data_IF_525827323160
#
_entry.id   IF_525827323160
#
_cell.length_a   1.000
_cell.length_b   1.000
_cell.length_c   1.000
_cell.angle_alpha   90.00
_cell.angle_beta   90.00
_cell.angle_gamma   90.00
#
_symmetry.space_group_name_H-M   'P 1'
#
loop_
_entity.id
_entity.type
_entity.pdbx_description
1 polymer ?
#
# COMPACT_ATOMS: atom_id res chain seq x y z
N UNK A 1 -0.21 -32.47 31.93
CA UNK A 1 -0.45 -31.18 31.58
C UNK A 1 0.20 -31.11 30.44
N UNK A 2 -0.79 -30.71 29.25
CA UNK A 2 -0.05 -29.93 28.43
C UNK A 2 -0.45 -28.56 28.22
N UNK A 3 0.29 -27.56 28.00
CA UNK A 3 0.54 -26.48 27.74
C UNK A 3 -0.62 -25.85 26.64
N UNK A 4 -1.25 -25.33 26.78
CA UNK A 4 -2.27 -24.67 25.33
C UNK A 4 -1.10 -23.36 24.69
N UNK A 5 -0.33 -23.44 24.05
CA UNK A 5 0.39 -22.61 23.51
C UNK A 5 -0.22 -21.24 22.94
N UNK A 6 -0.36 -19.94 23.39
CA UNK A 6 -0.60 -18.41 22.87
C UNK A 6 -0.35 -18.72 21.58
N UNK A 7 -1.18 -18.73 20.47
CA UNK A 7 -0.68 -18.49 19.10
C UNK A 7 -0.52 -16.66 19.58
N UNK A 8 0.72 -15.81 18.71
CA UNK A 8 0.72 -14.02 18.58
C UNK A 8 -0.22 -13.64 17.46
N UNK A 9 -0.23 -12.72 18.26
CA UNK A 9 -2.01 -11.98 18.15
C UNK A 9 -1.67 -10.51 16.75
N UNK A 10 -0.41 -11.41 15.93
CA UNK A 10 0.09 -10.80 14.54
C UNK A 10 -1.01 -11.73 13.15
N UNK A 11 -1.42 -13.17 13.58
CA UNK A 11 -2.44 -13.53 12.88
C UNK A 11 -3.41 -13.36 12.02
N UNK A 12 -4.15 -12.50 13.49
CA UNK A 12 -5.52 -11.86 13.18
C UNK A 12 -5.76 -10.92 11.64
N UNK A 13 -4.70 -9.87 11.92
CA UNK A 13 -5.08 -8.86 11.23
C UNK A 13 -4.57 -9.41 9.73
N UNK A 14 -3.99 -10.34 9.54
CA UNK A 14 -3.33 -11.09 7.78
C UNK A 14 -5.13 -11.38 6.98
N UNK A 15 -5.82 -12.16 8.12
CA UNK A 15 -6.82 -12.61 7.35
C UNK A 15 -8.32 -11.87 7.47
N UNK A 16 -8.28 -10.37 8.28
CA UNK A 16 -8.90 -9.97 8.37
C UNK A 16 -8.73 -8.26 6.99
N UNK A 17 -7.21 -8.54 6.77
CA UNK A 17 -6.55 -8.11 5.31
C UNK A 17 -6.95 -8.32 4.40
N UNK A 18 -7.12 -9.95 4.15
CA UNK A 18 -7.77 -10.80 3.19
C UNK A 18 -8.90 -10.31 2.79
N UNK A 19 -10.05 -10.22 3.97
CA UNK A 19 -11.17 -10.25 3.26
C UNK A 19 -11.72 -8.63 3.31
N UNK A 20 -11.00 -7.78 3.24
CA UNK A 20 -10.66 -6.18 2.65
C UNK A 20 -10.17 -5.97 1.28
N UNK A 21 -9.65 -7.12 -0.22
CA UNK A 21 -9.05 -7.09 -1.18
C UNK A 21 -10.32 -7.04 -1.83
N UNK A 22 -11.04 -5.85 -2.69
CA UNK A 22 -12.12 -6.02 -3.61
C UNK A 22 -11.56 -6.17 -4.88
N UNK A 23 -11.15 -6.90 -5.56
CA UNK A 23 -10.94 -6.85 -6.63
C UNK A 23 -12.42 -6.82 -7.58
N UNK A 24 -12.86 -5.48 -7.95
CA UNK A 24 -13.59 -4.80 -8.80
C UNK A 24 -12.89 -5.17 -10.20
N UNK A 25 -12.95 -6.92 -10.74
CA UNK A 25 -12.63 -6.87 -12.05
C UNK A 25 -14.44 -6.16 -13.23
N UNK A 26 -13.95 -4.97 -13.84
CA UNK A 26 -15.05 -4.26 -14.44
C UNK A 26 -14.51 -5.29 -15.94
N UNK A 27 -15.25 -6.28 -15.99
CA UNK A 27 -15.60 -7.44 -17.45
C UNK A 27 -16.41 -6.86 -17.86
N UNK A 28 -16.49 -6.02 -19.32
CA UNK A 28 -18.12 -5.95 -19.87
C UNK A 28 -18.62 -7.33 -20.00
N UNK A 29 -19.94 -7.90 -19.04
CA UNK A 29 -20.78 -8.90 -19.96
C UNK A 29 -21.12 -9.90 -19.01
N UNK A 30 -20.65 -10.10 -17.61
CA UNK A 30 -21.20 -11.89 -17.18
C UNK A 30 -22.05 -11.64 -15.68
N UNK A 31 -23.40 -11.61 -16.41
CA UNK A 31 -24.55 -11.64 -15.21
C UNK A 31 -24.34 -13.34 -15.28
N UNK A 32 -24.95 -13.97 -13.68
CA UNK A 32 -25.49 -15.10 -13.66
C UNK A 32 -24.98 -16.48 -13.56
N UNK A 33 -23.98 -16.99 -12.92
CA UNK A 33 -24.22 -18.70 -11.92
C UNK A 33 -23.55 -18.74 -11.06
N UNK A 34 -24.01 -18.97 -10.13
CA UNK A 34 -23.05 -19.83 -8.89
C UNK A 34 -22.61 -21.03 -9.33
N UNK A 35 -21.40 -21.50 -9.82
CA UNK A 35 -20.46 -22.56 -10.31
C UNK A 35 -19.16 -21.95 -10.00
N UNK A 36 -18.45 -23.53 -9.08
CA UNK A 36 -17.27 -22.74 -8.26
C UNK A 36 -15.82 -23.06 -9.79
N UNK A 37 -16.09 -21.83 -10.42
CA UNK A 37 -15.25 -21.66 -11.90
C UNK A 37 -13.75 -21.27 -11.64
N UNK A 38 -13.11 -21.24 -12.76
CA UNK A 38 -11.63 -21.22 -12.94
C UNK A 38 -11.13 -19.76 -11.97
N UNK A 39 -12.20 -18.48 -12.18
CA UNK A 39 -12.43 -17.29 -12.10
C UNK A 39 -12.05 -17.18 -10.53
N UNK A 40 -12.41 -18.16 -9.47
CA UNK A 40 -11.51 -18.19 -7.95
C UNK A 40 -10.14 -18.41 -8.02
N UNK A 41 -9.67 -19.53 -8.84
CA UNK A 41 -7.64 -19.15 -9.25
C UNK A 41 -7.45 -18.35 -9.71
N UNK A 42 -7.78 -17.62 -10.46
CA UNK A 42 -7.43 -16.32 -11.19
C UNK A 42 -7.18 -15.24 -10.16
N UNK A 43 -8.27 -15.26 -9.25
CA UNK A 43 -8.26 -14.14 -8.70
C UNK A 43 -7.19 -14.39 -7.22
N UNK A 44 -7.28 -15.30 -6.54
CA UNK A 44 -6.49 -15.88 -5.81
C UNK A 44 -4.83 -16.00 -6.45
N UNK A 45 -4.46 -16.01 -7.30
CA UNK A 45 -2.96 -15.88 -8.22
C UNK A 45 -3.17 -14.13 -8.09
N UNK A 46 -3.77 -13.46 -8.51
CA UNK A 46 -3.35 -12.14 -8.49
C UNK A 46 -3.48 -11.80 -7.04
N UNK A 47 -4.03 -12.42 -6.54
CA UNK A 47 -4.26 -11.71 -4.64
C UNK A 47 -2.83 -11.80 -4.35
N UNK A 48 -2.22 -13.25 -4.24
CA UNK A 48 -0.52 -13.75 -3.80
C UNK A 48 0.52 -12.42 -4.80
N UNK A 49 0.43 -11.85 -5.79
CA UNK A 49 1.19 -11.28 -6.58
C UNK A 49 0.67 -9.61 -5.72
N UNK A 50 -0.51 -9.40 -5.66
CA UNK A 50 -0.70 -8.13 -4.77
C UNK A 50 -0.15 -7.91 -3.18
N UNK A 51 -0.52 -9.57 -2.80
CA UNK A 51 0.09 -9.56 -1.11
C UNK A 51 1.51 -9.80 -0.99
N UNK A 52 2.26 -9.97 -2.07
CA UNK A 52 3.95 -9.90 -2.23
C UNK A 52 4.41 -8.88 -2.28
N UNK A 53 3.68 -7.82 -3.27
CA UNK A 53 3.89 -6.58 -3.26
C UNK A 53 3.56 -5.79 -2.04
N UNK A 54 2.60 -5.51 -1.74
CA UNK A 54 2.38 -4.93 -0.27
C UNK A 54 3.32 -5.31 1.10
N UNK A 55 3.43 -6.64 1.21
CA UNK A 55 4.65 -6.97 2.08
C UNK A 55 5.64 -6.57 1.87
N UNK A 56 6.09 -6.15 0.64
CA UNK A 56 7.90 -5.77 0.03
C UNK A 56 7.46 -4.29 0.18
N UNK A 57 6.63 -3.75 0.03
CA UNK A 57 6.87 -1.99 0.29
C UNK A 57 6.42 -1.67 1.27
N UNK A 58 5.86 -2.19 2.27
CA UNK A 58 5.62 -2.13 3.97
C UNK A 58 7.24 -2.28 4.34
N UNK A 59 7.42 -3.89 3.92
CA UNK A 59 9.08 -3.83 4.60
C UNK A 59 10.54 -3.01 4.22
N UNK A 60 10.31 -1.77 3.35
CA UNK A 60 11.44 -0.99 2.61
C UNK A 60 11.02 0.16 3.72
N UNK A 61 9.99 0.70 3.65
CA UNK A 61 9.05 1.56 4.98
C UNK A 61 9.55 1.46 6.75
N UNK A 62 9.63 0.01 6.57
CA UNK A 62 9.75 -0.23 7.96
C UNK A 62 11.51 -0.84 8.22
N UNK A 63 12.25 -0.51 7.15
CA UNK A 63 13.75 -0.53 7.43
C UNK A 63 14.16 0.74 8.13
N UNK A 64 15.71 0.72 8.63
CA UNK A 64 16.06 2.17 9.13
C UNK A 64 16.47 3.38 8.24
N UNK A 65 16.65 2.57 7.17
CA UNK A 65 16.50 3.76 6.10
C UNK A 65 15.19 4.36 5.87
N UNK A 66 14.07 3.63 5.46
CA UNK A 66 12.94 3.53 5.17
C UNK A 66 12.09 5.03 6.68
N UNK A 67 12.54 4.41 7.35
CA UNK A 67 12.24 5.51 8.67
C UNK A 67 12.76 6.78 8.70
N UNK A 68 14.18 7.33 8.38
CA UNK A 68 15.03 8.18 8.15
C UNK A 68 14.37 8.86 7.16
N UNK A 69 14.31 8.42 6.19
CA UNK A 69 13.74 8.40 4.94
C UNK A 69 12.40 9.36 5.20
N UNK A 70 11.00 8.44 5.75
CA UNK A 70 10.34 8.87 6.22
C UNK A 70 9.92 10.75 7.46
N UNK A 71 11.18 10.39 8.36
CA UNK A 71 11.20 11.40 8.97
C UNK A 71 11.71 13.03 8.48
N UNK A 72 12.91 12.44 7.05
CA UNK A 72 13.26 13.72 6.48
C UNK A 72 12.36 14.43 5.54
N UNK A 73 11.03 13.18 5.13
CA UNK A 73 9.98 14.18 4.41
C UNK A 73 8.70 14.88 5.37
N UNK A 74 9.26 14.12 6.74
CA UNK A 74 8.18 14.82 7.56
C UNK A 74 8.61 16.42 8.19
N UNK A 75 9.96 16.61 8.76
CA UNK A 75 10.94 17.55 8.50
C UNK A 75 10.43 18.24 7.62
N UNK A 76 10.43 17.99 6.61
CA UNK A 76 11.21 19.08 4.98
C UNK A 76 9.25 19.54 4.96
N UNK A 77 8.23 18.86 4.77
CA UNK A 77 7.19 19.37 5.25
C UNK A 77 6.77 20.27 6.05
N UNK A 78 6.98 19.72 7.29
CA UNK A 78 6.64 21.09 8.11
C UNK A 78 7.48 22.34 8.11
N UNK A 79 8.58 21.88 7.57
CA UNK A 79 9.29 23.41 7.36
C UNK A 79 8.69 24.13 6.10
N UNK A 80 8.28 23.60 5.10
CA UNK A 80 7.94 24.45 3.93
C UNK A 80 6.50 24.63 4.22
N UNK A 81 5.55 23.90 4.94
CA UNK A 81 4.10 24.46 5.36
C UNK A 81 4.30 25.46 6.55
N UNK A 82 5.29 25.36 6.71
CA UNK A 82 5.15 26.33 8.19
C UNK A 82 5.62 28.00 7.69
N UNK A 83 6.22 27.74 7.00
CA UNK A 83 6.99 28.87 5.78
C UNK A 83 5.89 29.69 5.06
N UNK A 84 5.47 28.68 4.28
CA UNK A 84 3.74 29.13 3.48
C UNK A 84 2.91 29.59 4.41
N UNK A 85 2.43 28.91 5.35
CA UNK A 85 1.08 29.30 6.16
C UNK A 85 0.24 28.41 5.72
N UNK A 86 0.79 26.92 5.24
CA UNK A 86 -0.25 26.10 4.58
C UNK A 86 -0.77 25.30 5.97
N UNK A 87 -1.85 24.56 6.12
CA UNK A 87 -2.83 24.54 7.08
C UNK A 87 -2.55 23.20 7.19
N UNK A 88 -1.88 22.36 8.45
CA UNK A 88 -1.91 20.98 8.67
C UNK A 88 -2.22 20.72 9.36
N UNK A 89 -1.85 19.74 10.59
CA UNK A 89 -2.48 19.35 11.88
C UNK A 89 -1.40 18.61 12.59
N UNK A 90 -0.28 18.86 11.90
CA UNK A 90 1.31 19.14 13.02
C UNK A 90 1.09 19.75 13.75
N UNK A 91 1.11 19.57 15.00
CA UNK A 91 1.26 20.53 16.29
C UNK A 91 2.94 21.64 16.49
N UNK A 92 2.30 23.00 16.27
CA UNK A 92 2.85 23.86 15.78
C UNK A 92 3.68 24.31 16.85
N UNK A 93 3.79 23.37 18.31
CA UNK A 93 5.22 23.84 19.18
C UNK A 93 6.07 23.28 18.85
N UNK A 94 6.78 24.49 19.63
CA UNK A 94 8.82 23.99 19.40
C UNK A 94 9.03 22.53 19.13
N UNK A 95 8.55 22.47 20.85
CA UNK A 95 8.94 21.15 21.36
C UNK A 95 8.64 19.79 20.53
N UNK A 96 7.77 19.66 19.41
CA UNK A 96 7.56 19.13 18.34
C UNK A 96 8.74 18.37 17.02
N UNK A 97 9.42 19.55 16.84
CA UNK A 97 10.44 19.59 16.01
C UNK A 97 11.54 18.51 16.12
N UNK A 98 11.30 17.87 17.27
CA UNK A 98 12.64 17.08 17.65
C UNK A 98 12.94 15.79 17.22
N UNK A 99 13.87 14.77 16.81
CA UNK A 99 14.01 13.45 16.26
C UNK A 99 13.33 12.36 16.72
N UNK A 100 13.17 12.57 18.08
CA UNK A 100 12.21 11.36 18.30
C UNK A 100 10.64 11.54 18.89
N UNK A 101 10.34 12.72 18.27
CA UNK A 101 8.83 13.09 18.33
C UNK A 101 8.56 12.54 16.85
N UNK A 102 9.32 13.35 15.67
CA UNK A 102 9.26 12.80 14.34
C UNK A 102 9.05 10.91 14.17
N UNK A 103 10.08 10.85 14.94
CA UNK A 103 9.96 8.95 14.81
C UNK A 103 8.66 8.25 15.40
N UNK A 104 8.06 9.19 16.23
CA UNK A 104 6.60 8.75 17.15
C UNK A 104 5.84 8.73 15.67
N UNK A 105 5.59 10.12 15.03
CA UNK A 105 4.63 10.21 13.92
C UNK A 105 4.92 8.97 12.91
N UNK A 106 6.24 8.43 12.74
CA UNK A 106 6.64 8.16 11.47
C UNK A 106 5.89 6.36 12.02
N UNK A 107 6.01 6.01 13.17
CA UNK A 107 5.70 4.88 13.71
C UNK A 107 4.38 4.64 14.11
N UNK A 108 3.26 5.47 14.55
CA UNK A 108 2.25 5.57 14.73
C UNK A 108 1.61 5.80 13.00
N UNK A 109 2.19 5.90 11.95
CA UNK A 109 1.76 5.78 10.41
C UNK A 109 1.95 4.54 10.45
N UNK A 110 3.07 3.98 10.72
CA UNK A 110 3.37 2.50 9.84
C UNK A 110 2.49 1.45 11.23
N UNK A 111 2.25 1.96 11.66
CA UNK A 111 1.15 1.04 12.79
C UNK A 111 -0.13 0.87 12.05
N UNK A 112 -0.79 2.17 12.00
CA UNK A 112 -2.06 2.67 11.17
C UNK A 112 -2.35 1.83 9.92
N UNK A 113 -0.46 1.85 9.36
CA UNK A 113 -1.02 1.74 7.80
C UNK A 113 -1.17 0.12 8.05
N UNK A 114 -0.70 -0.79 8.77
CA UNK A 114 -0.57 -2.46 8.95
C UNK A 114 -1.62 -2.71 9.56
N UNK A 115 -2.40 -2.02 10.27
CA UNK A 115 -3.67 -2.19 10.73
C UNK A 115 -5.13 -2.15 10.04
N UNK A 116 -4.52 -0.90 9.76
CA UNK A 116 -6.09 -0.57 8.57
C UNK A 116 -5.48 0.16 7.39
N UNK A 117 -4.91 -1.08 6.49
CA UNK A 117 -4.49 -0.95 5.50
C UNK A 117 -5.39 -0.70 4.47
N UNK A 118 -4.59 0.69 3.21
CA UNK A 118 -6.02 1.51 2.33
C UNK A 118 -6.44 0.05 1.55
N UNK A 119 -7.74 0.33 0.61
CA UNK A 119 -8.03 -0.54 -0.17
C UNK A 119 -7.41 -0.85 -1.45
N UNK A 120 -6.84 -1.70 -1.39
CA UNK A 120 -6.11 -1.92 -2.87
C UNK A 120 -7.16 -2.64 -4.27
N UNK A 121 -6.65 -1.47 -5.31
CA UNK A 121 -7.99 -1.84 -6.17
C UNK A 121 -6.59 -2.36 -7.49
N UNK A 122 -7.22 -3.28 -8.92
CA UNK A 122 -6.45 -3.21 -9.63
C UNK A 122 -6.99 -2.35 -10.91
N UNK A 123 -6.36 -1.51 -11.64
CA UNK A 123 -7.38 -0.80 -12.32
C UNK A 123 -5.96 -1.15 -13.80
N UNK A 124 -6.93 -0.75 -15.01
CA UNK A 124 -6.56 -0.45 -16.33
C UNK A 124 -5.11 0.35 -16.24
N UNK A 125 -4.41 0.30 -17.50
CA UNK A 125 -2.73 0.76 -17.13
C UNK A 125 -3.72 2.34 -17.86
N UNK A 126 -4.63 2.48 -18.74
CA UNK A 126 -4.67 3.70 -19.02
C UNK A 126 -6.11 4.69 -18.78
N UNK A 127 -6.36 4.22 -17.52
CA UNK A 127 -6.94 5.18 -16.35
C UNK A 127 -5.81 5.63 -15.33
N UNK A 128 -4.61 5.03 -15.27
CA UNK A 128 -3.42 5.40 -14.40
C UNK A 128 -2.52 6.09 -15.31
N UNK A 129 -2.90 6.43 -16.14
CA UNK A 129 -1.78 7.27 -16.95
C UNK A 129 -0.34 6.84 -17.23
N UNK A 130 0.09 5.33 -17.09
CA UNK A 130 1.35 4.63 -17.44
C UNK A 130 1.12 4.34 -16.17
N UNK A 131 1.05 4.92 -14.83
CA UNK A 131 1.83 4.71 -13.80
C UNK A 131 1.10 3.16 -13.07
N UNK A 132 2.74 2.73 -12.11
CA UNK A 132 2.43 1.32 -11.73
C UNK A 132 1.73 1.70 -10.33
N UNK A 133 1.57 2.17 -9.68
CA UNK A 133 0.54 2.24 -8.35
C UNK A 133 0.13 3.99 -8.50
N UNK A 134 -1.05 4.01 -8.06
CA UNK A 134 -1.39 5.86 -7.86
C UNK A 134 -2.57 5.69 -6.42
N UNK A 135 -2.54 6.48 -5.77
CA UNK A 135 -3.34 6.77 -4.42
C UNK A 135 -4.27 7.93 -4.67
N UNK A 136 -5.53 7.48 -4.67
CA UNK A 136 -6.64 8.66 -3.87
C UNK A 136 -6.79 8.74 -2.46
N UNK A 137 -6.31 9.85 -2.09
CA UNK A 137 -6.77 10.71 -0.88
C UNK A 137 -7.93 11.04 -1.16
N UNK A 138 -9.07 10.71 0.53
CA UNK A 138 -10.26 10.72 0.69
C UNK A 138 -9.92 11.72 2.32
N UNK A 139 -11.22 13.32 2.45
CA UNK A 139 -11.01 13.86 3.50
C UNK A 139 -11.30 12.73 4.52
N UNK A 140 -10.45 12.90 5.57
CA UNK A 140 -10.56 12.01 7.26
C UNK A 140 -10.57 13.07 7.93
N UNK A 141 -10.30 13.70 7.94
CA UNK A 141 -10.40 14.69 9.31
C UNK A 141 -11.67 15.36 9.63
N UNK A 142 -12.51 14.68 10.78
CA UNK A 142 -13.91 15.90 11.05
C UNK A 142 -13.36 16.73 12.30
N UNK A 143 -14.53 17.51 12.78
CA UNK A 143 -14.30 18.33 13.92
C UNK A 143 -14.63 17.78 15.33
N UNK A 144 -13.04 17.88 16.09
CA UNK A 144 -13.05 17.34 17.09
C UNK A 144 -11.56 16.46 17.13
N UNK A 145 -11.53 15.65 16.14
CA UNK A 145 -10.74 14.65 15.60
C UNK A 145 -9.05 14.87 16.17
N UNK A 146 -8.36 14.11 16.07
CA UNK A 146 -6.68 14.32 15.58
C UNK A 146 -5.87 13.75 15.38
N UNK A 147 -4.95 13.45 14.90
CA UNK A 147 -4.22 12.79 14.10
C UNK A 147 -4.17 11.27 14.02
N UNK A 148 -4.50 11.01 15.42
CA UNK A 148 -4.23 9.73 16.24
C UNK A 148 -5.64 8.94 15.15
N UNK A 149 -6.74 9.73 15.04
CA UNK A 149 -8.22 9.28 14.40
C UNK A 149 -7.74 8.94 12.74
N UNK A 150 -6.30 9.08 11.60
CA UNK A 150 -5.98 9.18 11.07
C UNK A 150 -6.17 7.35 10.73
N UNK A 151 -7.01 7.03 9.69
CA UNK A 151 -7.30 5.45 9.30
C UNK A 151 -7.06 5.45 7.55
N UNK A 152 -5.81 4.48 7.28
CA UNK A 152 -5.65 4.74 5.89
C UNK A 152 -6.76 3.90 4.82
N UNK A 153 -7.26 3.00 6.15
CA UNK A 153 -8.80 2.24 4.70
C UNK A 153 -10.07 3.42 5.01
N UNK A 154 -10.12 4.24 5.41
CA UNK A 154 -11.49 5.24 5.14
C UNK A 154 -10.75 6.38 4.58
N UNK A 155 -9.82 6.69 4.41
CA UNK A 155 -9.12 7.74 4.14
C UNK A 155 -8.42 7.80 2.79
N UNK A 156 -8.30 6.20 2.03
CA UNK A 156 -7.20 6.08 1.12
C UNK A 156 -7.49 5.10 0.45
N UNK A 157 -7.28 5.16 -1.28
CA UNK A 157 -7.88 4.11 -1.60
C UNK A 157 -6.21 3.77 -3.33
N UNK A 158 -5.57 2.76 -3.13
CA UNK A 158 -4.41 2.61 -3.89
C UNK A 158 -4.41 1.83 -5.63
N UNK A 159 -4.47 2.45 -6.30
CA UNK A 159 -4.46 1.62 -8.10
C UNK A 159 -3.62 0.42 -7.91
N UNK A 160 -3.48 -0.05 -7.91
CA UNK A 160 -2.22 -1.01 -9.06
C UNK A 160 -2.59 -1.45 -10.21
N UNK A 161 -1.10 -1.25 -10.88
CA UNK A 161 -1.26 -1.08 -12.78
C UNK A 161 -2.02 -3.05 -12.96
N UNK A 162 -2.96 -3.25 -13.86
CA UNK A 162 -3.52 -4.95 -14.15
C UNK A 162 -2.04 -5.46 -15.02
N UNK A 163 -1.74 -4.65 -16.03
CA UNK A 163 -0.62 -5.31 -16.84
C UNK A 163 0.77 -5.13 -16.06
N UNK A 164 1.15 -4.85 -14.99
CA UNK A 164 2.50 -4.96 -14.34
C UNK A 164 1.98 -6.30 -13.35
N UNK A 165 0.56 -6.52 -12.75
CA UNK A 165 0.66 -7.55 -12.13
C UNK A 165 -0.11 -8.95 -12.90
N UNK A 166 -0.43 -8.67 -14.27
CA UNK A 166 -0.06 -9.59 -15.58
C UNK A 166 1.19 -10.51 -15.71
N UNK A 167 2.01 -8.97 -16.15
CA UNK A 167 3.33 -9.51 -16.13
C UNK A 167 4.16 -10.32 -15.69
N UNK A 168 3.67 -9.84 -14.11
CA UNK A 168 4.63 -10.69 -12.97
C UNK A 168 4.02 -12.01 -13.22
N UNK A 169 2.59 -12.17 -13.16
CA UNK A 169 1.97 -13.69 -13.11
C UNK A 169 2.54 -14.21 -14.49
N UNK A 170 2.18 -13.71 -15.77
CA UNK A 170 3.20 -14.69 -16.90
C UNK A 170 4.76 -14.74 -16.68
N UNK A 171 5.43 -13.90 -16.06
CA UNK A 171 7.11 -14.24 -15.44
C UNK A 171 6.71 -15.55 -14.20
N UNK A 172 5.67 -15.63 -13.70
CA UNK A 172 5.58 -16.65 -12.64
C UNK A 172 5.32 -18.04 -12.90
N UNK A 173 4.54 -18.08 -13.65
CA UNK A 173 3.84 -19.25 -15.07
C UNK A 173 5.06 -20.10 -15.38
N UNK A 174 5.58 -19.03 -16.18
CA UNK A 174 7.19 -19.56 -16.99
C UNK A 174 8.15 -20.37 -16.50
N UNK A 175 8.40 -19.44 -14.87
CA UNK A 175 9.35 -20.28 -14.26
C UNK A 175 9.02 -21.48 -13.28
N UNK A 176 7.53 -21.78 -13.34
CA UNK A 176 7.50 -23.19 -12.57
C UNK A 176 6.86 -24.44 -13.68
N UNK A 177 6.66 -23.80 -14.78
CA UNK A 177 6.46 -24.42 -16.02
C UNK A 177 7.17 -25.86 -16.21
N UNK A 178 7.06 -27.29 -16.36
CA UNK A 178 7.97 -27.88 -16.72
C UNK A 178 8.80 -27.89 -17.75
N UNK A 179 8.06 -27.96 -18.90
CA UNK A 179 8.38 -27.72 -20.02
C UNK A 179 8.78 -26.89 -20.72
N UNK A 180 9.59 -25.85 -19.22
CA UNK A 180 10.35 -24.61 -20.01
C UNK A 180 11.84 -24.74 -19.74
N UNK A 181 12.94 -24.45 -20.87
CA UNK A 181 14.42 -24.86 -20.45
C UNK A 181 15.07 -24.12 -19.61
N UNK A 182 16.24 -24.40 -19.26
CA UNK A 182 16.64 -23.43 -17.66
C UNK A 182 17.25 -22.32 -17.96
N UNK A 183 17.76 -22.06 -19.09
CA UNK A 183 17.68 -20.73 -19.37
C UNK A 183 16.18 -19.84 -19.73
N UNK A 184 15.27 -20.62 -20.06
CA UNK A 184 14.43 -19.59 -20.10
C UNK A 184 13.76 -19.47 -18.27
N UNK A 185 13.90 -20.38 -17.89
CA UNK A 185 13.35 -20.45 -16.65
C UNK A 185 14.01 -19.25 -15.64
N UNK A 186 15.30 -19.56 -15.99
CA UNK A 186 15.79 -18.33 -15.06
C UNK A 186 15.78 -16.76 -15.21
N UNK A 187 15.34 -16.69 -16.58
CA UNK A 187 15.10 -15.46 -17.48
C UNK A 187 13.52 -15.47 -16.78
N UNK A 188 12.68 -16.07 -16.53
CA UNK A 188 11.31 -16.00 -15.58
C UNK A 188 11.47 -16.21 -14.34
N UNK A 189 12.59 -16.30 -13.74
CA UNK A 189 12.58 -15.94 -12.57
C UNK A 189 13.20 -14.32 -12.00
N UNK A 190 13.94 -13.75 -12.80
CA UNK A 190 14.36 -13.03 -12.78
C UNK A 190 13.30 -11.81 -13.13
N UNK A 191 12.72 -11.87 -14.66
CA UNK A 191 11.75 -11.18 -14.54
C UNK A 191 10.52 -10.93 -13.39
N UNK A 192 10.17 -12.05 -13.03
CA UNK A 192 9.12 -12.33 -11.63
C UNK A 192 9.67 -11.38 -10.61
N UNK A 193 10.83 -11.61 -10.38
CA UNK A 193 11.23 -10.42 -9.47
C UNK A 193 11.49 -9.12 -9.49
N UNK A 194 11.97 -8.74 -10.45
CA UNK A 194 11.98 -7.79 -11.49
C UNK A 194 10.70 -6.65 -11.40
N UNK A 195 9.44 -7.22 -11.78
CA UNK A 195 8.34 -6.95 -11.56
C UNK A 195 7.73 -6.93 -10.17
N UNK A 196 8.19 -7.70 -9.53
CA UNK A 196 7.29 -7.67 -7.84
C UNK A 196 8.37 -6.37 -7.49
N UNK A 197 9.32 -6.33 -7.56
CA UNK A 197 10.32 -5.77 -6.83
C UNK A 197 9.87 -3.94 -7.50
N UNK A 198 9.69 -3.38 -8.69
CA UNK A 198 9.31 -2.15 -9.08
C UNK A 198 7.64 -1.89 -8.97
N UNK A 199 6.67 -2.97 -8.95
CA UNK A 199 5.31 -2.41 -8.14
C UNK A 199 5.27 -2.40 -6.56
N UNK A 200 6.72 -3.06 -5.84
CA UNK A 200 6.63 -2.23 -4.92
C UNK A 200 6.99 -1.20 -4.65
N UNK A 201 8.27 -0.63 -5.26
CA UNK A 201 8.67 0.70 -4.91
C UNK A 201 7.41 1.30 -5.23
N UNK A 202 6.58 1.28 -6.41
CA UNK A 202 5.56 2.25 -7.18
C UNK A 202 4.86 2.54 -5.71
N UNK A 203 4.12 1.16 -4.77
CA UNK A 203 3.08 1.12 -3.91
C UNK A 203 3.99 1.70 -2.65
N UNK A 204 5.31 1.60 -2.45
CA UNK A 204 5.91 2.10 -0.66
C UNK A 204 5.74 3.73 -1.23
N UNK A 205 6.20 4.37 -2.65
CA UNK A 205 6.18 5.71 -2.97
C UNK A 205 4.81 6.37 -2.90
N UNK A 206 3.40 5.29 -3.20
CA UNK A 206 2.22 5.59 -2.78
C UNK A 206 1.91 6.17 -1.33
N UNK A 207 2.40 4.71 -0.25
CA UNK A 207 2.76 5.03 1.03
C UNK A 207 3.37 6.54 1.78
N UNK A 208 4.07 7.15 1.02
CA UNK A 208 4.63 8.47 1.15
C UNK A 208 3.59 9.36 0.89
N UNK A 209 2.98 9.17 -0.06
CA UNK A 209 1.55 10.25 0.00
C UNK A 209 0.74 9.65 0.53
N UNK A 210 0.33 9.06 1.27
CA UNK A 210 -0.75 8.43 2.80
C UNK A 210 -0.09 9.48 3.73
N UNK A 211 1.34 9.10 3.70
CA UNK A 211 1.75 9.84 4.73
C UNK A 211 1.45 11.12 5.44
N UNK A 212 1.96 11.73 3.63
CA UNK A 212 1.80 13.33 3.86
C UNK A 212 0.32 13.66 4.22
N UNK A 213 -0.74 12.85 3.29
CA UNK A 213 -2.02 12.93 3.36
C UNK A 213 -2.41 12.86 5.12
N UNK A 214 -1.74 11.86 5.89
CA UNK A 214 -2.25 11.26 7.23
C UNK A 214 -1.81 13.34 8.33
N UNK A 215 -1.22 14.34 7.85
CA UNK A 215 -0.95 15.72 8.23
C UNK A 215 -1.67 16.65 7.83
N UNK A 216 -2.59 16.63 5.95
CA UNK A 216 -3.36 17.49 5.68
C UNK A 216 -4.64 17.11 6.18
N UNK A 217 -5.33 16.30 6.82
CA UNK A 217 -6.49 16.38 6.83
C UNK A 217 -7.54 15.73 5.62
N UNK A 218 -6.81 15.76 4.24
CA UNK A 218 -6.97 15.78 3.04
C UNK A 218 -8.27 16.93 2.65
N UNK A 219 -7.49 18.01 3.19
CA UNK A 219 -8.15 19.68 2.40
C UNK A 219 -7.33 19.33 1.22
N UNK A 220 -8.02 19.02 -0.05
CA UNK A 220 -7.76 19.38 -1.25
C UNK A 220 -8.03 20.76 -1.18
N UNK A 221 -7.04 20.99 -1.58
CA UNK A 221 -6.58 22.99 -1.97
C UNK A 221 -6.97 22.53 -3.28
N UNK A 222 -8.42 23.21 -3.34
CA UNK A 222 -8.91 24.39 -4.59
C UNK A 222 -7.84 25.63 -3.98
N UNK A 223 -7.55 25.96 -5.37
CA UNK A 223 -6.33 26.83 -5.33
C UNK A 223 -7.43 28.07 -4.93
N UNK A 224 -7.24 29.29 -4.30
CA UNK A 224 -8.28 30.64 -4.96
C UNK A 224 -8.67 30.87 -5.53
#
# INVERSE_FOLDING_TARGET
MVGAGRVPRGTQNAQQFLENLVIMDKLPGAENEVNITPINHFVARHRKVVMKVVHLALHFLRTENGRDGLQNVLQRLITDWNRFGMVHIFPHSEDHTDANTRLQWVNLFLEQLENNHPEIRISPNDDMGGADAETTRLPWLNAGETIHAFNPRGSCRVSLNSMSIRSALGAADAAVNPGTSGEQRNKALTNWAHHIFIMSIALAHEYVHIFVGMFTGALDHEPP
#
